data_IF_620610024660
#
_entry.id   IF_620610024660
#
_cell.length_a   1.000
_cell.length_b   1.000
_cell.length_c   1.000
_cell.angle_alpha   90.00
_cell.angle_beta   90.00
_cell.angle_gamma   90.00
#
_symmetry.space_group_name_H-M   'P 1'
#
loop_
_entity.id
_entity.type
_entity.pdbx_description
1 polymer ?
#
# COMPACT_ATOMS: atom_id res chain seq x y z
N UNK A 1 -3.03 3.91 16.71
CA UNK A 1 -2.58 2.33 17.72
C UNK A 1 -3.64 1.63 18.13
N UNK A 2 -4.11 0.37 17.51
CA UNK A 2 -5.03 0.05 17.38
C UNK A 2 -4.98 -1.51 17.84
N UNK A 3 -3.70 -2.09 17.95
CA UNK A 3 -3.21 -3.51 18.28
C UNK A 3 -2.22 -3.91 19.69
N UNK A 4 -2.35 -4.44 20.31
CA UNK A 4 -1.86 -4.43 21.44
C UNK A 4 0.09 -4.94 21.30
N UNK A 5 0.74 -4.46 22.22
CA UNK A 5 2.21 -5.20 22.39
C UNK A 5 1.76 -6.38 22.65
N UNK A 6 2.56 -6.91 22.10
CA UNK A 6 4.14 -6.82 21.07
C UNK A 6 4.05 -6.41 19.82
N UNK A 7 2.95 -6.52 19.12
CA UNK A 7 2.33 -6.30 17.76
C UNK A 7 2.51 -4.95 17.37
N UNK A 8 2.36 -3.93 18.10
CA UNK A 8 2.32 -2.73 17.78
C UNK A 8 4.02 -2.18 17.84
N UNK A 9 4.47 -2.59 18.86
CA UNK A 9 6.21 -2.38 18.75
C UNK A 9 6.86 -2.98 17.08
N UNK A 10 6.30 -4.34 16.88
CA UNK A 10 6.57 -4.82 15.22
C UNK A 10 6.13 -3.87 14.25
N UNK A 11 5.14 -3.76 14.06
CA UNK A 11 4.11 -2.78 13.00
C UNK A 11 4.74 -1.35 13.06
N UNK A 12 5.17 -0.51 14.37
CA UNK A 12 6.00 0.56 13.78
C UNK A 12 7.80 0.11 13.57
N UNK A 13 8.44 -1.19 13.83
CA UNK A 13 9.89 -1.35 13.23
C UNK A 13 9.73 -1.70 11.71
N UNK A 14 8.70 -2.60 11.29
CA UNK A 14 8.33 -2.58 9.96
C UNK A 14 7.89 -1.57 8.83
N UNK A 15 7.35 -1.01 9.59
CA UNK A 15 6.84 0.37 8.93
C UNK A 15 7.83 1.58 8.87
N UNK A 16 9.18 1.48 9.33
CA UNK A 16 10.12 2.58 9.34
C UNK A 16 10.68 1.86 8.34
N UNK A 17 11.11 0.43 8.24
CA UNK A 17 11.59 -0.39 6.93
C UNK A 17 11.01 -0.23 5.14
N UNK A 18 9.35 -0.20 5.47
CA UNK A 18 9.07 0.35 4.44
C UNK A 18 9.18 1.38 3.71
N UNK A 19 9.57 2.89 4.56
CA UNK A 19 9.88 3.71 4.61
C UNK A 19 10.91 3.54 3.12
N UNK A 20 11.87 3.01 4.06
CA UNK A 20 13.46 3.41 3.37
C UNK A 20 13.34 2.65 2.16
N UNK A 21 12.04 1.31 2.06
CA UNK A 21 11.91 0.19 0.88
C UNK A 21 11.24 1.64 -0.06
N UNK A 22 9.98 1.93 -0.03
CA UNK A 22 9.52 3.03 -1.11
C UNK A 22 10.28 4.07 -1.56
N UNK A 23 11.32 4.56 -1.06
CA UNK A 23 12.25 5.35 -1.03
C UNK A 23 13.11 4.66 -2.21
N UNK A 24 13.86 3.66 -2.49
CA UNK A 24 14.75 2.89 -2.60
C UNK A 24 14.45 2.73 -3.90
N UNK A 25 13.04 2.24 -4.07
CA UNK A 25 12.35 2.03 -5.40
C UNK A 25 12.59 3.08 -6.34
N UNK A 26 11.48 3.97 -5.70
CA UNK A 26 11.74 5.29 -6.33
C UNK A 26 13.03 6.06 -6.91
N UNK A 27 13.97 5.82 -6.26
CA UNK A 27 15.21 6.23 -6.94
C UNK A 27 15.67 5.23 -7.67
N UNK A 28 15.62 4.02 -7.52
CA UNK A 28 15.58 3.23 -8.92
C UNK A 28 15.26 3.06 -10.33
N UNK A 29 13.61 3.58 -9.75
CA UNK A 29 12.76 3.92 -10.90
C UNK A 29 12.84 5.80 -11.80
N UNK A 30 13.40 6.31 -10.99
CA UNK A 30 13.84 7.48 -11.21
C UNK A 30 15.18 7.52 -11.93
N UNK A 31 16.23 6.65 -12.29
CA UNK A 31 17.48 6.40 -12.56
C UNK A 31 17.46 5.61 -13.72
N UNK A 32 16.54 4.50 -14.18
CA UNK A 32 16.47 3.33 -14.61
C UNK A 32 15.40 4.48 -15.73
N UNK A 33 14.26 5.05 -15.49
CA UNK A 33 13.98 6.12 -16.64
C UNK A 33 12.97 7.46 -16.28
N UNK A 34 14.35 7.91 -16.53
CA UNK A 34 14.11 9.74 -15.53
C UNK A 34 13.20 10.22 -16.35
N UNK A 35 12.39 10.20 -17.67
CA UNK A 35 11.61 11.07 -18.20
C UNK A 35 9.89 10.51 -18.05
N UNK A 36 9.92 8.86 -18.05
CA UNK A 36 8.56 8.41 -17.55
C UNK A 36 8.29 7.44 -16.21
N UNK A 37 8.91 7.62 -15.48
CA UNK A 37 8.72 7.28 -14.18
C UNK A 37 7.71 7.74 -13.65
N UNK A 38 7.52 8.96 -13.54
CA UNK A 38 6.69 9.87 -12.94
C UNK A 38 5.03 9.91 -13.49
N UNK A 39 4.91 9.73 -14.93
CA UNK A 39 4.15 9.45 -15.33
C UNK A 39 3.23 8.13 -15.28
N UNK A 40 4.28 6.86 -15.05
CA UNK A 40 3.80 5.62 -14.97
C UNK A 40 3.34 5.51 -13.59
N UNK A 41 4.23 5.98 -12.67
CA UNK A 41 3.62 6.30 -11.10
C UNK A 41 2.76 6.88 -10.67
N UNK A 42 1.82 7.63 -11.62
CA UNK A 42 0.45 8.57 -11.17
C UNK A 42 -0.40 7.64 -12.13
N UNK A 43 -0.10 6.74 -13.22
CA UNK A 43 -1.10 5.75 -13.36
C UNK A 43 -1.49 4.40 -12.65
N UNK A 44 0.25 4.28 -11.89
CA UNK A 44 -0.04 2.89 -10.92
C UNK A 44 -0.63 3.39 -9.21
N UNK A 45 -0.75 4.86 -9.21
CA UNK A 45 -1.44 5.44 -7.75
C UNK A 45 -2.40 5.49 -8.31
N UNK A 46 -2.95 6.12 -9.49
CA UNK A 46 -4.75 6.15 -9.93
C UNK A 46 -5.38 4.41 -9.73
N UNK A 47 -4.69 3.19 -10.39
CA UNK A 47 -5.21 1.68 -10.01
C UNK A 47 -5.21 1.57 -8.77
N UNK A 48 -3.65 1.79 -8.04
CA UNK A 48 -4.01 1.46 -6.56
C UNK A 48 -5.11 1.61 -5.75
N UNK A 49 -5.19 2.96 -5.70
CA UNK A 49 -5.99 3.56 -5.26
C UNK A 49 -7.88 3.29 -5.41
N UNK A 50 -7.69 2.71 -6.53
CA UNK A 50 -8.77 1.84 -7.10
C UNK A 50 -9.08 0.44 -6.11
N UNK A 51 -8.27 0.11 -6.03
CA UNK A 51 -8.12 -1.56 -5.74
C UNK A 51 -8.10 -1.23 -3.85
N UNK A 52 -7.46 -0.32 -3.61
CA UNK A 52 -7.49 -0.37 -2.10
C UNK A 52 -8.59 0.04 -1.44
N UNK A 53 -9.62 1.21 -1.98
CA UNK A 53 -10.93 1.36 -2.13
C UNK A 53 -11.76 0.84 -2.91
N UNK A 54 -12.12 -0.63 -3.55
CA UNK A 54 -12.82 -0.98 -3.96
C UNK A 54 -13.13 -2.29 -2.74
N UNK A 55 -14.31 -3.03 -2.68
CA UNK A 55 -14.64 -3.71 -1.79
C UNK A 55 -14.26 -5.13 -2.08
N UNK A 56 -13.66 -5.80 -0.87
CA UNK A 56 -13.13 -7.04 -1.71
C UNK A 56 -13.63 -8.29 -0.45
N UNK A 57 -13.86 -9.64 -0.98
CA UNK A 57 -14.48 -10.77 -0.37
C UNK A 57 -13.83 -11.25 1.00
N UNK A 58 -12.68 -11.20 1.01
CA UNK A 58 -11.07 -11.25 1.53
C UNK A 58 -10.81 -10.41 1.75
N UNK A 59 -10.88 -10.54 3.69
CA UNK A 59 -9.93 -9.47 4.67
C UNK A 59 -8.35 -9.72 4.15
N UNK A 60 -7.34 -9.06 3.62
CA UNK A 60 -5.66 -8.85 3.38
C UNK A 60 -5.19 -7.71 4.09
N UNK A 61 -4.10 -7.64 3.96
CA UNK A 61 -3.26 -6.41 4.39
C UNK A 61 -3.61 -5.49 3.19
N UNK A 62 -3.98 -5.76 1.95
CA UNK A 62 -3.96 -4.59 0.67
C UNK A 62 -4.85 -5.08 0.09
N UNK A 63 -6.14 -5.78 0.48
CA UNK A 63 -8.03 -6.03 0.24
C UNK A 63 -8.18 -4.46 0.48
N UNK A 64 -9.14 -4.04 -0.13
CA UNK A 64 -9.99 -2.82 -0.26
C UNK A 64 -10.54 -2.99 0.92
N UNK A 65 -11.99 -2.39 1.23
CA UNK A 65 -12.91 -3.00 2.46
C UNK A 65 -13.77 -4.23 2.29
N UNK A 66 -13.84 -4.95 3.35
CA UNK A 66 -14.51 -5.95 3.15
C UNK A 66 -16.01 -5.77 2.84
N UNK A 67 -16.21 -6.81 1.98
CA UNK A 67 -18.26 -6.26 2.00
C UNK A 67 -18.79 -6.72 2.59
N UNK A 68 -19.44 -5.78 3.00
CA UNK A 68 -21.06 -6.09 3.54
C UNK A 68 -21.67 -7.11 3.55
N UNK A 69 -22.00 -8.39 4.15
CA UNK A 69 -23.06 -9.13 4.12
C UNK A 69 -24.22 -8.39 3.34
N UNK A 70 -25.22 -8.99 2.88
CA UNK A 70 -27.18 -8.08 2.64
C UNK A 70 -27.29 -8.32 3.89
N UNK A 71 -27.92 -7.45 4.31
CA UNK A 71 -28.77 -6.92 5.23
C UNK A 71 -29.59 -8.01 5.32
N UNK A 72 -30.21 -8.74 6.06
CA UNK A 72 -31.18 -10.01 6.32
C UNK A 72 -32.54 -9.05 6.90
#
# INVERSE_FOLDING_TARGET
PHVPPPLERLYEELSASEARHFELYIDFARAAAPQEWRSRLEALASREAQLATTADRLLRFHSGPLERAPEV
#
